data_IF_848710395811
#
_entry.id   IF_848710395811
#
_cell.length_a   1.000
_cell.length_b   1.000
_cell.length_c   1.000
_cell.angle_alpha   90.00
_cell.angle_beta   90.00
_cell.angle_gamma   90.00
#
_symmetry.space_group_name_H-M   'P 1'
#
loop_
_entity.id
_entity.type
_entity.pdbx_description
1 polymer ?
#
# COMPACT_ATOMS: atom_id res chain seq x y z
N UNK A 1 27.25 10.89 19.33
CA UNK A 1 25.91 10.29 18.65
C UNK A 1 24.84 11.53 19.10
N UNK A 2 24.36 11.85 18.04
CA UNK A 2 23.04 13.04 17.79
C UNK A 2 21.69 11.53 18.30
N UNK A 3 20.59 12.33 18.69
CA UNK A 3 19.41 11.89 18.59
C UNK A 3 18.47 11.30 17.20
N UNK A 4 19.29 12.19 16.17
CA UNK A 4 19.30 11.82 14.24
C UNK A 4 19.84 10.33 14.18
N UNK A 5 21.01 10.59 15.08
CA UNK A 5 21.81 9.24 14.55
C UNK A 5 21.41 7.69 15.36
N UNK A 6 20.97 8.25 16.86
CA UNK A 6 20.52 7.01 17.08
C UNK A 6 19.54 6.45 16.40
N UNK A 7 18.23 7.24 16.15
CA UNK A 7 17.19 6.90 15.43
C UNK A 7 17.01 6.54 14.44
N UNK A 8 18.09 6.55 13.28
CA UNK A 8 18.96 6.56 12.32
C UNK A 8 19.49 4.44 12.66
N UNK A 9 20.45 4.60 13.57
CA UNK A 9 21.00 3.68 13.16
C UNK A 9 19.95 2.18 13.77
N UNK A 10 19.14 2.86 14.38
CA UNK A 10 18.18 1.50 15.28
C UNK A 10 17.22 0.67 14.04
N UNK A 11 17.56 -0.46 14.40
CA UNK A 11 16.72 -1.53 13.87
C UNK A 11 15.34 -1.11 14.09
N UNK A 12 14.70 -1.60 12.97
CA UNK A 12 13.08 -0.92 12.81
C UNK A 12 12.15 -2.21 12.01
N UNK A 13 11.04 -2.80 12.18
CA UNK A 13 10.30 -2.59 11.57
C UNK A 13 9.33 -1.65 11.00
N UNK A 14 8.90 -1.75 10.05
CA UNK A 14 7.96 -0.52 9.38
C UNK A 14 6.38 -1.64 8.89
N UNK A 15 5.08 -1.68 9.54
CA UNK A 15 4.03 -2.00 9.16
C UNK A 15 2.93 -1.39 8.50
N UNK A 16 2.82 -0.24 8.03
CA UNK A 16 2.43 0.32 8.01
C UNK A 16 2.83 1.61 6.88
N UNK A 17 2.61 1.23 5.71
CA UNK A 17 3.51 1.52 4.36
C UNK A 17 3.20 1.11 3.28
N UNK A 18 2.72 1.90 2.18
CA UNK A 18 2.00 1.78 0.60
C UNK A 18 3.00 1.82 -0.14
N UNK A 19 3.13 0.85 -1.19
CA UNK A 19 3.83 1.08 -2.05
C UNK A 19 3.79 1.95 -3.08
N UNK A 20 2.91 2.41 -3.38
CA UNK A 20 2.55 3.32 -4.48
C UNK A 20 2.65 4.80 -3.60
N UNK A 21 2.23 5.31 -2.67
CA UNK A 21 2.40 6.39 -1.85
C UNK A 21 4.03 6.53 -1.42
N UNK A 22 5.08 5.70 -1.82
CA UNK A 22 6.35 5.51 -1.87
C UNK A 22 7.32 5.86 -2.74
N UNK A 23 6.29 6.63 -3.93
CA UNK A 23 6.69 6.30 -5.28
C UNK A 23 7.71 7.93 -5.02
N UNK A 24 8.69 8.08 -5.61
CA UNK A 24 10.10 9.07 -5.89
C UNK A 24 9.20 9.88 -6.06
N UNK A 25 9.45 11.46 -6.46
CA UNK A 25 9.07 12.53 -7.65
C UNK A 25 9.94 11.71 -9.06
N UNK A 26 10.97 12.21 -8.69
CA UNK A 26 12.10 11.12 -9.99
C UNK A 26 11.83 9.87 -10.76
N UNK A 27 10.91 9.19 -10.20
CA UNK A 27 10.66 7.91 -10.56
C UNK A 27 9.29 8.21 -11.23
N UNK A 28 8.31 8.73 -10.55
CA UNK A 28 6.67 9.22 -10.93
C UNK A 28 7.14 9.81 -12.30
N UNK A 29 7.77 10.97 -12.43
CA UNK A 29 8.38 11.94 -13.85
C UNK A 29 8.32 10.71 -14.59
N UNK A 30 9.44 9.75 -14.55
CA UNK A 30 9.80 8.17 -15.40
C UNK A 30 8.64 7.63 -15.95
N UNK A 31 8.29 7.32 -14.93
CA UNK A 31 6.95 6.22 -15.14
C UNK A 31 5.78 7.43 -16.15
N UNK A 32 5.36 8.48 -15.75
CA UNK A 32 4.55 9.42 -16.37
C UNK A 32 4.85 9.36 -17.45
N UNK A 33 5.90 9.69 -18.14
CA UNK A 33 6.66 9.68 -19.48
C UNK A 33 6.67 8.71 -20.47
N UNK A 34 7.02 7.42 -19.84
CA UNK A 34 7.30 5.99 -20.43
C UNK A 34 5.82 5.80 -20.73
N UNK A 35 4.62 5.98 -19.44
CA UNK A 35 3.59 5.58 -20.09
C UNK A 35 2.08 7.00 -20.15
N UNK A 36 2.44 7.70 -20.97
CA UNK A 36 2.25 9.08 -21.60
C UNK A 36 0.95 9.30 -20.63
N UNK A 37 1.12 9.50 -19.71
CA UNK A 37 -0.11 10.21 -18.02
C UNK A 37 0.56 11.55 -18.22
N UNK A 38 -0.46 12.70 -18.75
CA UNK A 38 0.12 13.60 -17.73
C UNK A 38 0.22 14.17 -16.42
N UNK A 39 0.85 14.61 -16.08
CA UNK A 39 1.57 15.38 -14.65
C UNK A 39 1.39 16.38 -14.99
N UNK A 40 1.19 17.31 -13.67
CA UNK A 40 0.88 19.25 -13.47
C UNK A 40 2.48 19.41 -13.27
N UNK A 41 3.14 18.76 -13.14
CA UNK A 41 4.46 19.24 -13.71
C UNK A 41 5.52 18.58 -14.32
N UNK A 42 6.32 18.75 -14.94
CA UNK A 42 7.73 18.18 -15.84
C UNK A 42 8.52 18.04 -15.26
N UNK A 43 9.15 18.54 -13.98
CA UNK A 43 10.37 18.90 -13.03
C UNK A 43 10.06 18.10 -11.91
N UNK A 44 10.93 17.61 -11.48
CA UNK A 44 11.28 17.33 -10.12
C UNK A 44 10.90 17.71 -8.70
N UNK A 45 11.05 19.37 -9.31
CA UNK A 45 10.96 20.49 -8.14
C UNK A 45 9.20 20.81 -7.68
N UNK A 46 8.89 20.61 -9.62
CA UNK A 46 7.37 20.87 -9.54
C UNK A 46 6.62 19.86 -9.11
N UNK A 47 6.85 18.44 -8.98
CA UNK A 47 6.79 17.25 -8.33
C UNK A 47 6.81 17.29 -6.93
N UNK A 48 7.47 17.75 -6.36
CA UNK A 48 8.05 17.40 -4.82
C UNK A 48 7.26 18.56 -4.25
N UNK A 49 6.80 19.84 -5.03
CA UNK A 49 5.84 21.14 -4.70
C UNK A 49 4.51 20.53 -4.58
N UNK A 50 3.84 19.73 -5.69
CA UNK A 50 2.53 19.01 -5.82
C UNK A 50 2.45 17.51 -4.76
N UNK A 51 3.67 16.95 -4.19
CA UNK A 51 3.54 16.17 -2.79
C UNK A 51 3.22 16.82 -1.25
N UNK A 52 3.33 18.23 -1.37
CA UNK A 52 2.64 19.01 -0.33
C UNK A 52 1.17 19.00 -0.05
N UNK A 53 1.04 18.12 0.85
CA UNK A 53 -0.52 17.89 0.36
C UNK A 53 -1.33 18.97 1.15
N UNK A 54 -2.67 19.25 0.80
CA UNK A 54 -3.75 20.31 1.81
C UNK A 54 -4.38 19.48 2.59
N UNK A 55 -4.92 18.47 2.04
CA UNK A 55 -6.00 17.87 2.89
C UNK A 55 -5.86 16.42 2.41
N UNK A 56 -7.00 15.48 2.90
CA UNK A 56 -6.42 13.95 2.47
C UNK A 56 -7.07 13.84 0.87
N UNK A 57 -8.28 14.24 0.11
CA UNK A 57 -8.60 14.01 -0.91
C UNK A 57 -7.97 14.88 -1.73
N UNK A 58 -6.62 15.76 -1.37
CA UNK A 58 -5.61 16.03 -2.55
C UNK A 58 -4.67 15.41 -2.57
N UNK A 59 -4.52 14.53 -1.26
CA UNK A 59 -3.47 13.50 -1.33
C UNK A 59 -4.07 12.02 -2.36
N UNK A 60 -5.60 11.88 -1.87
CA UNK A 60 -5.89 10.72 -2.45
C UNK A 60 -5.83 10.58 -4.15
N UNK A 61 -6.15 12.23 -4.53
CA UNK A 61 -5.58 12.67 -6.05
C UNK A 61 -4.49 12.07 -6.39
N UNK A 62 -3.68 12.70 -6.07
CA UNK A 62 -2.17 12.68 -5.98
C UNK A 62 -1.78 10.71 -6.16
N UNK A 63 -2.31 10.02 -5.13
CA UNK A 63 -2.34 8.62 -5.39
C UNK A 63 -3.05 7.92 -6.36
N UNK A 64 -3.84 8.41 -6.61
CA UNK A 64 -4.50 7.97 -8.09
C UNK A 64 -4.01 7.95 -9.22
N UNK A 65 -2.84 9.50 -9.40
CA UNK A 65 -2.41 9.86 -10.32
C UNK A 65 -1.19 8.78 -10.25
N UNK A 66 -0.57 8.31 -9.19
CA UNK A 66 0.92 7.09 -9.12
C UNK A 66 0.31 6.08 -9.59
N UNK A 67 -0.90 5.70 -9.20
CA UNK A 67 -1.77 4.44 -9.64
C UNK A 67 -2.25 4.02 -11.01
N UNK A 68 -2.23 5.42 -11.87
CA UNK A 68 -2.30 5.57 -13.31
C UNK A 68 -1.28 5.20 -13.57
N UNK A 69 0.27 5.64 -13.09
CA UNK A 69 1.51 5.64 -13.80
C UNK A 69 2.08 4.10 -13.65
N UNK A 70 1.82 3.36 -12.98
CA UNK A 70 2.03 1.90 -13.29
C UNK A 70 1.42 0.74 -14.03
N UNK A 71 2.32 0.81 -15.45
CA UNK A 71 1.48 0.34 -16.59
C UNK A 71 1.52 -1.33 -16.89
N UNK A 72 2.69 -1.38 -16.03
CA UNK A 72 3.60 -3.22 -16.31
C UNK A 72 4.39 -3.50 -15.50
N UNK A 73 4.34 -4.92 -15.38
CA UNK A 73 5.21 -5.63 -14.11
C UNK A 73 6.63 -4.90 -13.92
N UNK A 74 7.40 -4.39 -14.91
CA UNK A 74 8.63 -3.73 -14.86
C UNK A 74 8.52 -2.44 -14.17
N UNK A 75 7.85 -2.24 -14.34
CA UNK A 75 6.80 -0.47 -13.23
C UNK A 75 6.96 -1.28 -11.98
N UNK A 76 6.36 -2.25 -11.30
CA UNK A 76 6.03 -2.64 -10.32
C UNK A 76 7.73 -2.97 -9.49
N UNK A 77 7.88 -3.64 -10.71
CA UNK A 77 9.62 -4.32 -10.10
C UNK A 77 10.35 -3.08 -9.44
N UNK A 78 10.42 -2.10 -10.43
CA UNK A 78 11.77 -0.86 -10.53
C UNK A 78 11.15 -0.16 -8.68
N UNK A 79 9.40 0.19 -8.32
CA UNK A 79 8.89 0.36 -7.42
C UNK A 79 9.29 -0.12 -6.40
N UNK A 80 9.03 -1.57 -6.32
CA UNK A 80 9.69 -2.40 -5.54
C UNK A 80 11.16 -2.31 -4.61
N UNK A 81 11.49 -2.39 -5.80
CA UNK A 81 13.79 -1.94 -5.74
C UNK A 81 13.60 -0.70 -5.10
N UNK A 82 13.37 0.28 -5.68
CA UNK A 82 13.68 1.85 -4.81
C UNK A 82 12.95 1.73 -3.53
N UNK A 83 11.86 0.86 -3.33
CA UNK A 83 11.07 1.22 -1.65
C UNK A 83 12.04 0.39 -1.05
N UNK A 84 12.55 -0.79 -1.80
CA UNK A 84 13.52 -1.77 -0.63
C UNK A 84 14.56 -0.80 -0.09
N UNK A 85 15.63 -0.10 -1.43
CA UNK A 85 16.55 0.69 -0.94
C UNK A 85 16.45 1.31 0.29
N UNK A 86 14.82 2.31 0.31
CA UNK A 86 14.48 3.41 0.88
C UNK A 86 14.21 2.64 2.46
N UNK A 87 14.22 1.46 2.95
CA UNK A 87 13.75 0.50 3.97
C UNK A 87 15.26 0.23 4.63
N UNK A 88 16.23 0.15 3.32
CA UNK A 88 17.97 -0.14 4.01
C UNK A 88 18.48 0.75 4.49
N UNK A 89 18.05 1.97 3.82
CA UNK A 89 18.75 3.30 4.21
C UNK A 89 18.34 3.81 5.51
N UNK A 90 17.47 3.37 5.80
CA UNK A 90 16.23 3.73 7.01
C UNK A 90 17.17 2.62 8.24
N UNK A 91 17.25 1.35 7.95
CA UNK A 91 17.78 0.26 8.96
C UNK A 91 16.08 -0.42 9.27
N UNK A 92 15.70 -0.14 8.27
CA UNK A 92 13.82 -1.15 8.32
C UNK A 92 14.83 -2.77 8.01
N UNK A 93 14.45 -4.03 8.97
CA UNK A 93 14.71 -5.25 8.98
C UNK A 93 13.43 -5.63 8.46
N UNK A 94 12.13 -5.43 8.18
CA UNK A 94 11.06 -6.19 7.87
C UNK A 94 10.12 -4.97 7.81
N UNK A 95 9.30 -5.02 6.56
CA UNK A 95 8.38 -4.30 6.03
C UNK A 95 7.03 -5.61 5.43
N UNK A 96 6.03 -4.56 6.00
CA UNK A 96 4.63 -5.33 5.73
C UNK A 96 4.02 -4.29 4.92
N UNK A 97 4.05 -4.40 3.22
CA UNK A 97 3.78 -3.77 2.48
C UNK A 97 2.47 -3.75 2.15
N UNK A 98 1.57 -2.39 2.26
CA UNK A 98 0.25 -2.23 1.48
C UNK A 98 0.56 -1.92 -0.20
N UNK A 99 -0.45 -2.77 -0.76
CA UNK A 99 -0.06 -2.83 -2.15
C UNK A 99 -1.48 -2.74 -2.59
N UNK A 100 -2.12 -1.79 -3.56
CA UNK A 100 -3.12 -1.08 -4.21
C UNK A 100 -2.98 -2.27 -5.59
N UNK A 101 -3.43 -3.07 -6.32
CA UNK A 101 -2.91 -4.11 -7.19
C UNK A 101 -3.99 -2.84 -8.19
N UNK A 102 -3.00 -2.85 -9.84
CA UNK A 102 -3.45 -1.79 -10.55
C UNK A 102 -4.57 -3.42 -11.31
N UNK A 103 -5.70 -3.03 -11.71
CA UNK A 103 -6.76 -3.65 -12.42
C UNK A 103 -6.87 -4.24 -13.74
N UNK A 104 -5.52 -3.50 -14.57
CA UNK A 104 -5.30 -4.03 -15.78
C UNK A 104 -4.02 -4.78 -16.44
N UNK A 105 -3.31 -5.30 -14.81
CA UNK A 105 -2.40 -6.25 -15.57
C UNK A 105 -2.78 -7.55 -14.22
N UNK A 106 -2.46 -8.56 -14.97
CA UNK A 106 -3.18 -9.78 -14.32
C UNK A 106 -2.36 -10.29 -13.10
N UNK A 107 -2.90 -10.06 -12.41
CA UNK A 107 -2.19 -10.13 -10.56
C UNK A 107 -1.40 -11.18 -10.62
N UNK A 108 -1.47 -12.44 -11.16
CA UNK A 108 0.10 -13.34 -11.10
C UNK A 108 1.31 -12.64 -11.42
N UNK A 109 1.35 -11.73 -12.64
CA UNK A 109 2.50 -11.18 -13.31
C UNK A 109 2.91 -9.90 -12.30
N UNK A 110 2.27 -9.46 -11.53
CA UNK A 110 1.90 -8.40 -10.79
C UNK A 110 3.15 -8.93 -9.40
N UNK A 111 2.55 -9.68 -8.74
CA UNK A 111 2.88 -11.09 -7.52
C UNK A 111 4.32 -11.29 -8.07
N UNK A 112 4.50 -11.65 -8.71
CA UNK A 112 5.87 -12.18 -10.21
C UNK A 112 6.89 -10.86 -9.59
N UNK A 113 6.42 -10.17 -10.58
CA UNK A 113 7.26 -8.59 -10.54
C UNK A 113 7.64 -8.12 -8.43
N UNK A 114 6.86 -8.38 -7.88
CA UNK A 114 7.03 -8.05 -6.58
C UNK A 114 7.79 -8.82 -5.51
N UNK A 115 7.59 -10.16 -6.21
CA UNK A 115 8.71 -11.42 -5.55
C UNK A 115 9.99 -11.45 -6.16
N UNK A 116 10.08 -10.85 -7.18
CA UNK A 116 11.24 -10.68 -7.80
C UNK A 116 12.32 -9.42 -6.98
N UNK A 117 11.48 -8.39 -7.07
CA UNK A 117 11.68 -7.16 -6.02
C UNK A 117 12.56 -7.50 -4.36
N UNK A 118 11.16 -8.25 -3.81
CA UNK A 118 11.56 -8.65 -2.68
C UNK A 118 12.88 -9.79 -2.58
N UNK A 119 13.06 -10.89 -3.73
CA UNK A 119 14.25 -11.99 -3.67
C UNK A 119 15.74 -11.04 -3.52
N UNK A 120 15.30 -9.88 -4.59
CA UNK A 120 16.30 -8.85 -4.27
C UNK A 120 16.80 -8.04 -3.39
N UNK A 121 16.06 -7.36 -2.69
CA UNK A 121 16.32 -6.71 -1.46
C UNK A 121 16.79 -7.97 -0.16
N UNK A 122 16.09 -8.66 -0.11
CA UNK A 122 16.66 -9.86 0.69
C UNK A 122 17.92 -10.36 0.50
N UNK A 123 18.38 -10.79 -0.43
CA UNK A 123 19.39 -10.93 -0.76
C UNK A 123 20.49 -9.87 -0.77
N UNK A 124 20.36 -8.23 -1.52
CA UNK A 124 21.12 -7.33 -1.33
C UNK A 124 21.14 -6.63 -0.11
N UNK A 125 19.91 -5.99 0.20
CA UNK A 125 19.92 -5.75 1.17
C UNK A 125 19.57 -5.89 2.76
N UNK A 126 19.32 -7.57 2.99
CA UNK A 126 19.08 -8.25 4.20
C UNK A 126 17.81 -7.26 4.65
N UNK A 127 16.98 -7.10 3.93
CA UNK A 127 15.59 -6.27 4.16
C UNK A 127 14.46 -7.33 3.77
N UNK A 128 13.32 -7.97 4.29
CA UNK A 128 12.34 -9.07 4.79
C UNK A 128 10.80 -7.95 4.28
N UNK A 129 10.29 -8.18 3.34
CA UNK A 129 9.32 -8.05 2.94
C UNK A 129 8.11 -8.93 2.66
N UNK A 130 6.85 -8.63 3.16
CA UNK A 130 5.52 -9.18 2.85
C UNK A 130 4.40 -8.18 2.43
N UNK A 131 3.28 -8.69 1.90
CA UNK A 131 2.14 -7.94 1.37
C UNK A 131 1.29 -8.11 2.16
N UNK A 132 0.26 -7.00 2.21
CA UNK A 132 -1.18 -6.28 2.56
C UNK A 132 -1.68 -6.20 1.25
N UNK A 133 -2.38 -6.95 0.29
CA UNK A 133 -3.13 -6.42 -0.34
C UNK A 133 -4.80 -5.80 -0.06
N UNK A 134 -4.53 -4.51 -0.33
CA UNK A 134 -5.71 -3.98 -0.12
C UNK A 134 -6.71 -3.40 -1.33
N UNK A 135 -8.11 -3.59 -0.57
CA UNK A 135 -9.41 -2.87 -1.33
C UNK A 135 -9.31 -1.71 -1.07
N UNK A 136 -9.53 -0.75 -2.48
CA UNK A 136 -10.07 0.99 -2.37
C UNK A 136 -11.23 0.79 -1.80
N UNK A 137 -11.47 1.59 -1.12
CA UNK A 137 -12.77 2.29 -0.36
C UNK A 137 -13.85 2.54 -1.34
N UNK A 138 -13.23 3.20 -2.25
CA UNK A 138 -14.55 3.65 -3.42
C UNK A 138 -14.88 3.20 -4.40
N UNK A 139 -14.06 1.33 -4.41
CA UNK A 139 -14.60 0.68 -5.65
C UNK A 139 -16.07 -0.41 -5.63
N UNK A 140 -16.12 -0.35 -6.81
CA UNK A 140 -17.31 -1.58 -6.72
C UNK A 140 -17.08 -2.81 -5.91
N UNK A 141 -18.21 -3.43 -5.41
CA UNK A 141 -17.93 -4.35 -4.40
C UNK A 141 -17.82 -5.72 -5.35
N UNK A 142 -17.74 -5.94 -6.63
CA UNK A 142 -17.14 -6.83 -7.21
C UNK A 142 -16.10 -6.79 -7.31
N UNK A 143 -15.25 -5.52 -7.87
CA UNK A 143 -13.75 -4.94 -7.69
C UNK A 143 -13.52 -5.27 -6.13
N UNK A 144 -13.64 -5.31 -5.04
CA UNK A 144 -13.29 -5.58 -3.95
C UNK A 144 -13.22 -7.69 -3.34
N UNK A 145 -14.33 -7.65 -3.84
CA UNK A 145 -14.15 -9.33 -4.19
C UNK A 145 -12.69 -9.95 -5.17
N UNK A 146 -13.31 -9.24 -5.87
CA UNK A 146 -11.95 -9.62 -7.26
C UNK A 146 -10.51 -9.41 -6.66
N UNK A 147 -10.42 -8.75 -5.41
CA UNK A 147 -9.42 -8.67 -4.94
C UNK A 147 -8.78 -9.03 -3.37
N UNK A 148 -10.00 -9.56 -2.84
CA UNK A 148 -10.02 -10.25 -2.08
C UNK A 148 -9.41 -12.19 -2.40
N UNK A 149 -10.12 -12.47 -4.04
CA UNK A 149 -10.06 -13.48 -4.31
C UNK A 149 -8.18 -13.32 -5.00
N UNK A 150 -7.55 -12.54 -4.77
CA UNK A 150 -6.30 -12.01 -5.39
C UNK A 150 -5.35 -12.38 -4.63
N UNK A 151 -5.80 -11.49 -2.84
CA UNK A 151 -5.24 -11.88 -1.97
C UNK A 151 -4.73 -12.94 -1.48
N UNK A 152 -6.16 -14.05 -1.61
CA UNK A 152 -5.98 -15.38 -1.19
C UNK A 152 -5.11 -16.07 -2.29
N UNK A 153 -5.12 -15.76 -3.28
CA UNK A 153 -4.45 -16.31 -4.63
C UNK A 153 -2.62 -16.05 -4.44
N UNK A 154 -2.46 -15.14 -3.65
CA UNK A 154 -0.88 -14.79 -3.26
C UNK A 154 -1.14 -15.50 -1.55
N UNK A 155 -1.55 -16.25 -0.68
CA UNK A 155 -0.80 -16.59 0.25
C UNK A 155 -0.19 -17.78 -0.05
N UNK A 156 1.01 -17.69 0.71
CA UNK A 156 2.37 -18.93 0.61
C UNK A 156 3.61 -18.24 -0.52
N UNK A 157 3.03 -16.89 -0.85
CA UNK A 157 3.49 -15.88 -1.87
C UNK A 157 3.79 -15.10 -1.45
N UNK A 158 4.09 -14.98 -0.05
CA UNK A 158 4.33 -13.16 0.33
C UNK A 158 3.12 -12.15 0.81
N UNK A 159 1.67 -12.74 0.25
CA UNK A 159 0.88 -12.01 0.79
C UNK A 159 0.29 -12.97 1.81
N UNK A 160 0.58 -12.18 3.08
CA UNK A 160 0.03 -12.15 4.23
C UNK A 160 -1.42 -11.40 4.88
N UNK A 161 -2.01 -10.42 4.37
CA UNK A 161 -3.26 -9.87 4.80
C UNK A 161 -4.05 -9.40 3.64
N UNK A 162 -5.29 -8.89 3.88
CA UNK A 162 -6.02 -8.75 3.16
C UNK A 162 -6.21 -6.70 3.81
N UNK A 163 -6.01 -5.85 3.64
CA UNK A 163 -6.11 -4.29 3.81
C UNK A 163 -7.54 -3.76 3.27
N UNK A 164 -7.55 -3.08 3.85
CA UNK A 164 -8.54 -1.71 3.20
C UNK A 164 -8.20 -0.38 3.61
N UNK A 165 -7.90 0.52 1.91
CA UNK A 165 -7.31 1.64 2.53
C UNK A 165 -8.31 2.76 1.37
N UNK A 166 -7.91 4.23 1.31
CA UNK A 166 -8.70 5.13 0.32
C UNK A 166 -9.63 6.28 1.52
N UNK A 167 -10.81 7.37 1.25
CA UNK A 167 -11.54 7.71 2.23
C UNK A 167 -12.31 7.08 2.93
N UNK A 168 -12.26 7.31 3.90
CA UNK A 168 -13.21 6.52 5.27
C UNK A 168 -14.44 7.24 5.46
N UNK A 169 -14.90 8.18 5.32
CA UNK A 169 -15.87 8.54 5.26
C UNK A 169 -16.97 7.92 3.94
N UNK A 170 -18.35 7.51 4.72
CA UNK A 170 -19.31 7.15 3.70
C UNK A 170 -18.99 5.61 3.41
N UNK A 171 -17.51 5.26 3.50
CA UNK A 171 -16.90 3.67 2.96
C UNK A 171 -16.43 3.23 4.19
N UNK A 172 -17.55 2.35 4.80
CA UNK A 172 -16.79 1.71 5.89
C UNK A 172 -16.99 0.12 5.46
N UNK A 173 -16.16 -0.57 6.18
CA UNK A 173 -16.13 -2.15 5.73
C UNK A 173 -16.96 -2.73 5.88
N UNK A 174 -18.57 -2.48 5.90
CA UNK A 174 -19.35 -2.88 5.68
C UNK A 174 -19.87 -3.24 4.08
N UNK A 175 -19.47 -2.01 3.72
CA UNK A 175 -19.46 -2.33 2.23
C UNK A 175 -19.05 -3.64 1.45
N UNK A 176 -18.28 -4.45 2.13
CA UNK A 176 -17.80 -5.60 1.53
C UNK A 176 -17.94 -6.84 1.94
N UNK A 177 -18.89 -7.55 2.28
CA UNK A 177 -19.36 -8.36 3.92
C UNK A 177 -18.57 -9.71 2.72
N UNK A 178 -18.76 -9.87 1.77
CA UNK A 178 -18.44 -11.21 1.15
C UNK A 178 -17.04 -11.28 1.45
N UNK A 179 -16.03 -10.15 0.62
CA UNK A 179 -14.52 -9.99 0.63
C UNK A 179 -13.83 -10.37 1.38
N UNK A 180 -14.22 -9.71 2.94
CA UNK A 180 -13.94 -10.38 4.43
C UNK A 180 -14.10 -11.79 4.76
N UNK A 181 -15.32 -12.25 3.90
CA UNK A 181 -16.20 -13.64 4.48
C UNK A 181 -14.96 -14.48 3.93
N UNK A 182 -14.62 -14.26 2.44
CA UNK A 182 -13.52 -15.28 1.93
C UNK A 182 -12.04 -15.38 2.66
N UNK A 183 -11.71 -13.68 3.11
CA UNK A 183 -10.51 -13.89 3.45
C UNK A 183 -10.56 -14.64 5.15
N UNK A 184 -11.61 -14.41 5.78
CA UNK A 184 -11.90 -15.22 7.02
C UNK A 184 -12.13 -16.90 7.07
N UNK A 185 -12.71 -17.06 5.93
CA UNK A 185 -12.79 -18.71 5.28
C UNK A 185 -11.08 -19.47 5.30
N UNK A 186 -10.18 -18.54 4.34
CA UNK A 186 -9.16 -19.07 3.89
C UNK A 186 -8.24 -18.87 5.18
N UNK A 187 -7.86 -18.24 5.95
CA UNK A 187 -7.29 -17.33 7.22
C UNK A 187 -6.63 -16.61 6.91
N UNK A 188 -6.83 -16.17 5.49
CA UNK A 188 -6.19 -14.40 5.90
C UNK A 188 -6.77 -13.48 7.06
N UNK A 189 -5.86 -12.71 7.41
CA UNK A 189 -5.91 -12.02 8.52
C UNK A 189 -6.21 -10.49 7.62
N UNK A 190 -6.76 -10.08 8.40
CA UNK A 190 -7.77 -8.52 8.10
C UNK A 190 -7.12 -7.46 8.44
N UNK A 191 -6.42 -6.17 7.71
CA UNK A 191 -5.77 -5.30 8.61
C UNK A 191 -6.14 -4.03 7.53
N UNK A 192 -7.73 -3.45 7.72
CA UNK A 192 -8.11 -2.13 7.45
C UNK A 192 -7.26 -1.25 7.88
N UNK A 193 -7.70 -0.03 7.55
CA UNK A 193 -7.46 1.16 8.17
C UNK A 193 -8.66 1.94 9.12
N UNK A 194 -8.47 2.43 9.75
CA UNK A 194 -9.77 3.11 10.79
C UNK A 194 -9.57 3.97 11.85
N UNK A 195 -9.96 5.00 12.27
CA UNK A 195 -9.92 6.00 13.23
C UNK A 195 -9.26 7.21 12.93
N UNK A 196 -8.67 6.91 11.20
CA UNK A 196 -8.01 7.91 10.32
C UNK A 196 -8.46 9.59 10.10
N UNK A 197 -9.42 9.48 9.61
CA UNK A 197 -10.52 10.56 9.24
C UNK A 197 -12.32 10.38 9.88
N UNK A 198 -11.95 9.20 10.13
CA UNK A 198 -13.75 9.13 10.88
C UNK A 198 -13.46 8.70 12.71
N UNK A 199 -14.56 8.45 14.12
CA UNK A 199 -13.90 8.65 14.82
C UNK A 199 -13.95 6.62 15.12
N UNK A 200 -14.48 6.78 16.26
CA UNK A 200 -14.33 5.38 17.14
C UNK A 200 -15.01 4.06 16.58
N UNK A 201 -16.27 4.92 16.25
CA UNK A 201 -17.16 3.74 15.35
C UNK A 201 -16.72 3.60 13.76
N UNK A 202 -15.68 3.97 13.41
CA UNK A 202 -15.32 2.77 11.97
C UNK A 202 -14.19 1.80 12.44
N UNK A 203 -13.36 2.49 14.06
CA UNK A 203 -12.35 1.72 14.44
C UNK A 203 -13.03 0.16 15.03
N UNK A 204 -14.38 0.48 15.55
CA UNK A 204 -15.25 -0.67 16.10
C UNK A 204 -15.41 -1.67 14.94
N UNK A 205 -16.49 -1.07 13.93
CA UNK A 205 -16.75 -1.73 12.69
C UNK A 205 -15.92 -2.27 11.93
N UNK A 206 -14.46 -2.20 12.03
CA UNK A 206 -12.75 -2.62 11.49
C UNK A 206 -13.03 -4.02 12.43
N UNK A 207 -12.72 -3.87 13.51
CA UNK A 207 -12.54 -4.95 14.33
C UNK A 207 -14.16 -6.02 14.80
N UNK A 208 -15.03 -5.57 14.39
CA UNK A 208 -16.13 -6.46 14.27
C UNK A 208 -16.63 -7.41 13.28
N UNK A 209 -17.04 -6.15 12.45
CA UNK A 209 -16.83 -6.55 11.01
C UNK A 209 -15.81 -7.15 9.95
N UNK A 210 -14.86 -6.59 10.13
CA UNK A 210 -13.40 -6.84 9.06
C UNK A 210 -12.78 -7.83 10.19
N UNK A 211 -13.16 -8.57 11.05
CA UNK A 211 -12.26 -9.32 12.38
C UNK A 211 -11.24 -8.26 12.18
N UNK A 212 -10.66 -7.45 12.13
CA UNK A 212 -9.36 -6.85 12.03
C UNK A 212 -8.51 -7.50 13.00
N UNK A 213 -7.39 -7.98 13.02
CA UNK A 213 -6.52 -8.06 13.94
C UNK A 213 -5.51 -6.87 14.33
N UNK A 214 -5.17 -6.23 13.35
CA UNK A 214 -4.44 -4.87 13.93
C UNK A 214 -5.35 -3.52 12.98
N UNK A 215 -5.33 -2.32 13.12
CA UNK A 215 -5.71 -1.60 12.73
C UNK A 215 -4.45 -0.44 12.00
N UNK A 216 -4.50 0.37 10.54
CA UNK A 216 -4.14 0.96 10.31
C UNK A 216 -4.96 2.75 11.01
N UNK A 217 -3.43 3.47 11.07
CA UNK A 217 -3.65 4.84 11.75
C UNK A 217 -4.26 4.71 13.42
N UNK A 218 -5.79 4.50 13.86
CA UNK A 218 -6.05 4.35 14.70
C UNK A 218 -5.76 5.75 15.83
N UNK A 219 -5.98 6.79 15.48
CA UNK A 219 -5.76 8.20 15.89
C UNK A 219 -6.65 8.52 16.88
N UNK A 220 -7.90 8.60 15.80
CA UNK A 220 -9.15 9.07 16.75
C UNK A 220 -10.04 8.19 17.20
N UNK A 221 -9.23 7.60 18.30
CA UNK A 221 -9.91 6.36 19.17
C UNK A 221 -10.62 6.88 20.43
N UNK A 222 -10.85 8.37 20.39
CA UNK A 222 -11.09 8.90 21.74
C UNK A 222 -12.23 9.61 21.57
#
# INVERSE_FOLDING_TARGET
MTLHDFIRAMPKIELHVHLQGSTRPETLLKLAQRNRVPLPSDTVEGIREWYTFRDFPHFAEIYGVICQCIQSPDDIELLGREFLQGQAAQNIRYTELTYTPPRYIPFDEQLDALNRARAWGEAELGVTMNYIVDIPRECEVEIANLIADWAISGMGKGVIALGLGGPEVDNPPEKYPEAYAKAKATGLVSIPHAGETVGPESMWSALKFADAVRLGHGVRCL
#
